data_IF_149340499474
#
_entry.id   IF_149340499474
#
_cell.length_a   1.000
_cell.length_b   1.000
_cell.length_c   1.000
_cell.angle_alpha   90.00
_cell.angle_beta   90.00
_cell.angle_gamma   90.00
#
_symmetry.space_group_name_H-M   'P 1'
#
loop_
_entity.id
_entity.type
_entity.pdbx_description
1 polymer ?
#
# COMPACT_ATOMS: atom_id res chain seq x y z
N UNK A 1 5.65 10.31 -2.64
CA UNK A 1 6.54 8.82 -2.42
C UNK A 1 5.79 7.86 -1.61
N UNK A 2 5.49 6.40 -1.68
CA UNK A 2 5.30 5.82 -0.78
C UNK A 2 6.98 5.28 -0.07
N UNK A 3 6.79 5.27 1.00
CA UNK A 3 8.06 4.79 1.94
C UNK A 3 7.52 4.19 3.11
N UNK A 4 8.16 3.04 3.42
CA UNK A 4 8.42 2.43 4.52
C UNK A 4 8.69 3.01 5.77
N UNK A 5 7.70 2.78 6.96
CA UNK A 5 8.00 3.19 8.23
C UNK A 5 9.33 3.37 8.95
N UNK A 6 9.81 1.89 8.41
CA UNK A 6 10.88 1.57 8.82
C UNK A 6 12.82 1.35 8.11
N UNK A 7 12.04 2.27 6.95
CA UNK A 7 13.26 2.55 5.89
C UNK A 7 14.32 3.73 6.57
N UNK A 8 16.07 3.28 6.77
CA UNK A 8 16.70 4.33 7.09
C UNK A 8 16.59 5.21 6.65
N UNK A 9 16.28 5.89 5.74
CA UNK A 9 16.14 7.24 5.05
C UNK A 9 15.22 8.12 5.37
N UNK A 10 13.89 7.46 5.71
CA UNK A 10 13.00 8.43 6.28
C UNK A 10 13.38 9.76 7.02
N UNK A 11 14.12 9.58 8.10
CA UNK A 11 14.40 10.67 8.40
C UNK A 11 14.99 12.12 7.66
N UNK A 12 15.81 11.82 6.81
CA UNK A 12 16.59 12.40 5.87
C UNK A 12 15.22 12.73 4.65
N UNK A 13 14.55 11.71 4.29
CA UNK A 13 13.64 12.69 3.21
C UNK A 13 12.52 12.96 3.79
N UNK A 14 12.46 13.27 5.27
CA UNK A 14 11.50 14.66 5.57
C UNK A 14 11.77 15.25 5.86
N UNK A 15 13.06 15.68 5.63
CA UNK A 15 13.45 16.42 5.64
C UNK A 15 13.52 17.72 4.47
N UNK A 16 13.84 16.66 3.50
CA UNK A 16 14.30 17.03 2.04
C UNK A 16 12.58 17.70 1.28
N UNK A 17 12.08 16.60 1.82
CA UNK A 17 10.39 16.82 0.48
C UNK A 17 9.10 16.71 1.94
N UNK A 18 9.34 17.62 2.76
CA UNK A 18 8.19 17.56 3.65
C UNK A 18 6.92 17.82 2.80
N UNK A 19 6.01 17.00 3.41
CA UNK A 19 4.77 16.60 2.86
C UNK A 19 4.45 16.13 1.38
N UNK A 20 5.49 15.22 0.85
CA UNK A 20 5.27 14.66 -0.31
C UNK A 20 5.76 13.02 -0.18
N UNK A 21 5.70 13.21 1.23
CA UNK A 21 5.48 11.21 1.47
C UNK A 21 4.64 10.87 2.21
N UNK A 22 4.18 9.70 1.64
CA UNK A 22 3.38 8.63 2.10
C UNK A 22 4.12 7.24 3.06
N UNK A 23 4.10 8.10 3.87
CA UNK A 23 4.51 7.18 4.96
C UNK A 23 3.50 5.70 5.94
N UNK A 24 4.29 4.53 5.06
CA UNK A 24 3.52 3.27 5.03
C UNK A 24 4.06 2.32 6.04
N UNK A 25 3.23 1.62 6.61
CA UNK A 25 3.73 0.50 8.06
C UNK A 25 4.65 -1.02 7.13
N UNK A 26 4.70 -0.84 5.75
CA UNK A 26 5.01 -2.35 5.44
C UNK A 26 6.09 -1.81 4.09
N UNK A 27 7.07 -2.34 3.76
CA UNK A 27 7.71 -2.53 2.57
C UNK A 27 7.13 -1.92 0.98
N UNK A 28 6.90 -1.09 0.66
CA UNK A 28 5.46 -1.00 -0.41
C UNK A 28 6.00 -1.64 -1.97
N UNK A 29 6.17 -2.98 -2.04
CA UNK A 29 6.33 -3.34 -3.16
C UNK A 29 4.76 -3.71 -3.56
N UNK A 30 4.83 -4.17 -4.71
CA UNK A 30 3.20 -4.24 -5.42
C UNK A 30 2.59 -5.57 -4.63
N UNK A 31 3.35 -6.43 -4.32
CA UNK A 31 2.51 -7.46 -3.65
C UNK A 31 2.24 -7.52 -1.93
N UNK A 32 3.08 -6.45 -1.31
CA UNK A 32 2.53 -6.05 -0.09
C UNK A 32 1.69 -5.06 -0.49
N UNK A 33 1.57 -3.81 -0.97
CA UNK A 33 0.35 -3.13 -1.61
C UNK A 33 -1.04 -3.82 -2.00
N UNK A 34 -0.64 -5.52 -2.48
CA UNK A 34 -2.14 -5.71 -2.58
C UNK A 34 -2.93 -6.09 -1.86
N UNK A 35 -2.08 -6.96 -0.62
CA UNK A 35 -2.24 -7.46 0.43
C UNK A 35 -2.94 -6.53 1.31
N UNK A 36 -2.44 -5.34 1.60
CA UNK A 36 -2.79 -4.44 2.43
C UNK A 36 -4.38 -3.69 2.08
N UNK A 37 -4.46 -3.92 0.84
CA UNK A 37 -5.77 -3.17 0.02
C UNK A 37 -6.56 -4.75 0.17
N UNK A 38 -6.51 -5.89 0.21
CA UNK A 38 -7.38 -6.58 0.80
C UNK A 38 -7.58 -6.48 2.08
N UNK A 39 -6.73 -6.42 2.99
CA UNK A 39 -6.69 -6.79 4.49
C UNK A 39 -6.92 -5.77 5.31
N UNK A 40 -6.55 -4.77 4.90
CA UNK A 40 -6.83 -3.60 5.66
C UNK A 40 -7.96 -2.61 5.09
N UNK A 41 -7.65 -1.94 4.03
CA UNK A 41 -8.09 -0.76 3.43
C UNK A 41 -9.75 -1.43 2.89
N UNK A 42 -9.35 -2.70 2.06
CA UNK A 42 -11.44 -3.02 1.76
C UNK A 42 -12.25 -3.39 2.80
N UNK A 43 -11.81 -4.01 3.71
CA UNK A 43 -12.49 -4.02 4.96
C UNK A 43 -13.26 -2.56 5.82
N UNK A 44 -11.98 -1.78 6.00
CA UNK A 44 -12.58 -0.48 6.51
C UNK A 44 -13.51 0.38 5.41
N UNK A 45 -12.96 0.52 4.45
CA UNK A 45 -13.76 1.42 3.60
C UNK A 45 -15.15 1.08 2.96
N UNK A 46 -15.25 -0.81 2.75
CA UNK A 46 -16.47 -1.39 2.36
C UNK A 46 -17.28 -1.44 4.39
N UNK A 47 -16.77 -0.96 5.16
CA UNK A 47 -17.74 -1.47 6.12
C UNK A 47 -19.10 -0.80 6.26
N UNK A 48 -20.16 -1.94 6.46
CA UNK A 48 -21.48 -1.26 6.45
C UNK A 48 -22.15 -1.43 5.05
N UNK A 49 -21.05 -2.28 3.94
CA UNK A 49 -22.06 -2.10 2.52
C UNK A 49 -22.46 -3.66 2.74
N UNK A 50 -21.92 -4.53 3.17
CA UNK A 50 -21.95 -6.18 2.95
C UNK A 50 -21.39 -6.96 1.83
N UNK A 51 -20.70 -5.71 1.47
CA UNK A 51 -19.59 -6.17 0.42
C UNK A 51 -17.59 -6.67 0.61
N UNK A 52 -17.61 -7.79 0.40
CA UNK A 52 -16.66 -8.35 0.58
C UNK A 52 -15.69 -8.32 -0.35
N UNK A 53 -14.42 -6.98 -0.37
CA UNK A 53 -13.12 -7.36 -1.35
C UNK A 53 -12.30 -8.41 -1.47
N UNK A 54 -12.70 -9.43 -2.66
CA UNK A 54 -11.80 -10.93 -2.33
C UNK A 54 -10.43 -10.56 -2.78
N UNK A 55 -10.25 -9.98 -4.03
CA UNK A 55 -8.82 -10.09 -4.81
C UNK A 55 -8.80 -8.44 -5.08
N UNK A 56 -7.59 -8.07 -5.20
CA UNK A 56 -6.40 -6.62 -5.86
C UNK A 56 -5.80 -7.26 -6.36
N UNK A 57 -5.28 -6.57 -7.65
CA UNK A 57 -3.76 -6.73 -8.47
C UNK A 57 -3.82 -4.97 -8.98
N UNK A 58 -2.03 -4.86 -8.30
CA UNK A 58 -1.70 -3.69 -8.04
C UNK A 58 -0.70 -3.62 -9.26
N UNK A 59 -0.77 -3.04 -10.68
CA UNK A 59 0.30 -2.75 -11.84
C UNK A 59 1.31 -1.57 -11.33
N UNK A 60 2.51 -1.71 -11.22
CA UNK A 60 3.34 -0.75 -10.96
C UNK A 60 3.93 -0.49 -12.75
N UNK A 61 3.68 -1.19 -13.67
CA UNK A 61 3.79 -0.83 -14.58
C UNK A 61 3.18 -1.86 -15.55
N UNK A 62 2.28 -1.77 -17.25
CA UNK A 62 2.56 -2.68 -17.85
C UNK A 62 2.91 -4.22 -18.04
N UNK A 63 4.07 -4.27 -17.32
CA UNK A 63 4.55 -5.91 -17.72
C UNK A 63 4.89 -6.39 -16.23
N UNK A 64 4.85 -5.74 -15.11
CA UNK A 64 4.99 -5.80 -13.29
C UNK A 64 4.20 -5.45 -12.70
N UNK A 65 3.42 -7.09 -12.35
CA UNK A 65 2.27 -6.67 -11.45
C UNK A 65 2.13 -8.06 -10.49
N UNK A 66 1.26 -7.53 -9.43
CA UNK A 66 1.35 -8.55 -8.31
C UNK A 66 -0.77 -8.52 -7.63
N UNK A 67 -0.85 -9.66 -7.80
CA UNK A 67 -1.80 -10.29 -7.22
C UNK A 67 -2.19 -10.68 -5.82
N UNK A 68 -3.08 -10.23 -5.41
CA UNK A 68 -3.62 -11.22 -3.69
C UNK A 68 -5.01 -11.01 -3.51
N UNK A 69 -5.23 -12.85 -3.33
CA UNK A 69 -6.87 -13.20 -3.03
C UNK A 69 -6.92 -13.57 -1.83
N UNK A 70 -7.91 -13.21 -0.66
CA UNK A 70 -8.29 -13.78 0.05
C UNK A 70 -8.65 -15.20 0.21
#
# INVERSE_FOLDING_TARGET
>A
MMIWSEDPLLPELQRLVPGDLCVVPFNPTAEQIAIHLVSVVGPEQLKGSGITLLECRVEETRKCSAAYRL
#
